data_IF_401734133220
#
_entry.id   IF_401734133220
#
_cell.length_a   1.000
_cell.length_b   1.000
_cell.length_c   1.000
_cell.angle_alpha   90.00
_cell.angle_beta   90.00
_cell.angle_gamma   90.00
#
_symmetry.space_group_name_H-M   'P 1'
#
loop_
_entity.id
_entity.type
_entity.pdbx_description
1 polymer ?
#
# COMPACT_ATOMS: atom_id res chain seq x y z
N UNK A 1 14.08 7.20 28.33
CA UNK A 1 14.04 6.16 26.93
C UNK A 1 12.77 7.03 26.32
N UNK A 2 13.17 8.17 25.60
CA UNK A 2 12.70 8.85 24.46
C UNK A 2 11.73 8.60 23.75
N UNK A 3 10.49 9.02 24.45
CA UNK A 3 9.18 9.13 23.83
C UNK A 3 9.00 9.49 22.18
N UNK A 4 10.22 10.38 22.03
CA UNK A 4 10.14 10.75 20.91
C UNK A 4 10.40 9.59 19.68
N UNK A 5 11.22 8.66 19.63
CA UNK A 5 11.64 8.04 18.75
C UNK A 5 10.31 6.63 18.64
N UNK A 6 9.58 6.56 19.31
CA UNK A 6 8.62 5.48 19.67
C UNK A 6 7.61 6.18 18.83
N UNK A 7 7.24 7.60 18.83
CA UNK A 7 6.48 8.38 18.05
C UNK A 7 6.44 8.59 16.36
N UNK A 8 7.92 8.14 16.08
CA UNK A 8 8.88 8.30 14.37
C UNK A 8 8.04 6.95 13.87
N UNK A 9 8.63 6.00 14.81
CA UNK A 9 8.19 4.59 14.57
C UNK A 9 6.72 4.27 14.30
N UNK A 10 5.99 5.04 15.04
CA UNK A 10 4.16 4.91 14.80
C UNK A 10 4.15 5.17 13.47
N UNK A 11 4.29 6.67 13.70
CA UNK A 11 4.08 7.48 12.12
C UNK A 11 4.79 7.09 10.93
N UNK A 12 5.75 6.51 10.66
CA UNK A 12 6.22 5.67 9.76
C UNK A 12 5.39 4.37 9.65
N UNK A 13 5.26 3.41 10.68
CA UNK A 13 3.94 2.49 9.85
C UNK A 13 2.82 2.72 9.80
N UNK A 14 2.33 3.72 10.66
CA UNK A 14 0.82 4.27 9.74
C UNK A 14 1.06 5.08 8.42
N UNK A 15 1.96 5.65 7.97
CA UNK A 15 1.65 6.02 7.12
C UNK A 15 2.16 5.02 5.52
N UNK A 16 2.87 3.67 5.98
CA UNK A 16 3.29 2.41 5.30
C UNK A 16 1.78 1.99 4.86
N UNK A 17 1.32 1.39 5.89
CA UNK A 17 0.10 0.93 5.92
C UNK A 17 -1.29 1.78 5.10
N UNK A 18 -1.40 3.37 5.49
CA UNK A 18 -2.50 4.22 4.11
C UNK A 18 -1.92 4.49 2.69
N UNK A 19 -0.41 4.23 2.99
CA UNK A 19 -0.24 4.61 0.97
C UNK A 19 0.04 2.82 0.69
N UNK A 20 0.22 1.54 1.21
CA UNK A 20 -0.27 0.66 0.82
C UNK A 20 -1.62 0.59 0.31
N UNK A 21 -2.38 0.88 0.87
CA UNK A 21 -3.97 0.53 0.91
C UNK A 21 -4.38 1.26 0.09
N UNK A 22 -4.21 2.91 -0.19
CA UNK A 22 -4.13 3.73 -0.89
C UNK A 22 -3.51 2.85 -2.42
N UNK A 23 -2.78 2.30 -2.75
CA UNK A 23 -2.30 1.73 -4.06
C UNK A 23 -3.34 0.29 -4.34
N UNK A 24 -3.51 -0.20 -2.64
CA UNK A 24 -4.56 -1.39 -3.73
C UNK A 24 -5.92 -1.09 -3.75
N UNK A 25 -6.08 0.27 -3.69
CA UNK A 25 -7.71 0.41 -4.12
C UNK A 25 -7.62 1.14 -5.36
N UNK A 26 -6.33 1.52 -5.58
CA UNK A 26 -6.06 1.89 -7.54
C UNK A 26 -6.26 0.70 -7.80
N UNK A 27 -5.70 -0.37 -7.65
CA UNK A 27 -5.30 -1.10 -8.39
C UNK A 27 -6.51 -1.94 -8.64
N UNK A 28 -7.33 -2.00 -7.11
CA UNK A 28 -8.49 -2.73 -7.50
C UNK A 28 -9.83 -1.91 -8.56
N UNK A 29 -9.66 -0.79 -8.69
CA UNK A 29 -10.85 0.14 -8.97
C UNK A 29 -9.98 -0.43 -10.67
N UNK A 30 -8.76 0.03 -10.95
CA UNK A 30 -8.70 0.02 -12.54
C UNK A 30 -8.40 -1.81 -12.85
N UNK A 31 -8.37 -2.81 -11.71
CA UNK A 31 -8.82 -4.21 -12.48
C UNK A 31 -9.86 -4.66 -12.32
N UNK A 32 -11.20 -4.46 -11.66
CA UNK A 32 -12.74 -4.34 -11.97
C UNK A 32 -12.60 -3.09 -13.12
N UNK A 33 -12.66 -1.61 -13.13
CA UNK A 33 -13.18 -1.25 -14.28
C UNK A 33 -12.82 -1.67 -15.73
N UNK A 34 -11.53 -2.28 -15.78
CA UNK A 34 -11.03 -3.13 -17.08
C UNK A 34 -11.52 -4.40 -17.02
N UNK A 35 -11.82 -5.37 -16.47
CA UNK A 35 -12.70 -6.41 -16.39
C UNK A 35 -13.87 -6.15 -16.77
N UNK A 36 -14.70 -5.16 -16.10
CA UNK A 36 -16.16 -5.03 -16.40
C UNK A 36 -16.48 -4.36 -17.78
N UNK A 37 -15.06 -3.98 -18.31
CA UNK A 37 -15.29 -2.87 -20.17
C UNK A 37 -15.25 -4.30 -21.04
N UNK A 38 -15.01 -5.66 -20.49
CA UNK A 38 -15.17 -6.54 -21.74
C UNK A 38 -16.40 -7.58 -21.41
N UNK A 39 -16.50 -8.03 -22.75
CA UNK A 39 -17.72 -8.94 -22.50
C UNK A 39 -17.10 -10.27 -22.18
N UNK A 40 -16.03 -10.61 -22.60
CA UNK A 40 -15.49 -11.67 -21.42
C UNK A 40 -14.29 -11.18 -20.49
N UNK A 41 -14.64 -11.70 -19.31
CA UNK A 41 -14.03 -11.03 -18.40
C UNK A 41 -11.96 -11.64 -18.72
N UNK A 42 -11.15 -10.53 -17.93
CA UNK A 42 -9.59 -11.03 -18.51
C UNK A 42 -8.88 -11.98 -16.85
N UNK A 43 -9.27 -11.54 -16.21
CA UNK A 43 -9.21 -11.80 -15.19
C UNK A 43 -10.21 -12.52 -14.00
N UNK A 44 -9.86 -13.78 -13.37
CA UNK A 44 -11.07 -14.23 -12.34
C UNK A 44 -10.74 -13.42 -10.83
N UNK A 45 -12.13 -13.28 -10.51
CA UNK A 45 -12.06 -12.62 -8.97
C UNK A 45 -10.90 -13.24 -8.23
N UNK A 46 -10.85 -14.17 -8.12
CA UNK A 46 -9.56 -15.00 -7.55
C UNK A 46 -8.09 -14.41 -7.72
N UNK A 47 -7.66 -14.28 -9.14
CA UNK A 47 -6.57 -13.71 -9.84
C UNK A 47 -6.47 -12.18 -9.15
N UNK A 48 -7.77 -11.13 -9.30
CA UNK A 48 -7.75 -10.02 -8.50
C UNK A 48 -7.55 -9.82 -7.50
N UNK A 49 -8.18 -10.69 -6.79
CA UNK A 49 -7.75 -10.39 -5.17
C UNK A 49 -6.21 -11.25 -4.59
N UNK A 50 -5.60 -12.08 -5.04
CA UNK A 50 -4.08 -12.24 -5.19
C UNK A 50 -3.35 -11.17 -5.52
N UNK A 51 -3.65 -10.74 -7.16
CA UNK A 51 -3.21 -9.68 -7.21
C UNK A 51 -3.17 -8.46 -6.17
N UNK A 52 -4.53 -7.88 -5.88
CA UNK A 52 -4.81 -7.15 -4.61
C UNK A 52 -3.58 -7.41 -3.30
N UNK A 53 -3.65 -8.92 -2.75
CA UNK A 53 -2.83 -9.20 -1.86
C UNK A 53 -0.89 -8.96 -1.95
N UNK A 54 -0.66 -9.11 -3.41
CA UNK A 54 0.28 -8.79 -3.73
C UNK A 54 0.87 -7.72 -3.93
N UNK A 55 0.11 -6.62 -4.28
CA UNK A 55 0.13 -5.32 -4.30
C UNK A 55 0.45 -4.65 -3.09
N UNK A 56 -0.39 -5.07 -2.40
CA UNK A 56 -0.23 -5.06 -0.47
C UNK A 56 0.91 -4.95 0.52
N UNK A 57 1.64 -6.21 -0.47
CA UNK A 57 2.71 -7.13 -0.06
C UNK A 57 4.18 -5.90 -0.24
N UNK A 58 4.17 -5.97 -1.65
CA UNK A 58 5.51 -5.27 -2.19
C UNK A 58 5.20 -3.51 -1.65
N UNK A 59 4.08 -2.85 -1.56
CA UNK A 59 4.24 -1.37 -1.45
C UNK A 59 4.22 -1.52 0.05
N UNK A 60 4.39 -2.28 0.64
CA UNK A 60 4.10 -2.29 2.04
C UNK A 60 5.44 -2.56 2.78
N UNK A 61 6.25 -3.54 1.86
CA UNK A 61 8.10 -3.74 2.39
C UNK A 61 8.33 -2.55 1.64
N UNK A 62 8.56 -1.71 0.53
CA UNK A 62 8.95 -0.40 -0.06
C UNK A 62 8.61 0.77 1.24
N UNK A 63 7.25 0.83 0.65
CA UNK A 63 6.86 2.05 2.43
C UNK A 63 7.56 2.11 3.18
N UNK A 64 7.51 0.79 4.09
CA UNK A 64 8.40 0.75 5.57
C UNK A 64 9.93 0.96 5.17
N UNK A 65 10.43 0.70 3.54
CA UNK A 65 11.56 1.07 3.99
C UNK A 65 11.93 2.29 3.43
N UNK A 66 10.78 3.29 3.09
CA UNK A 66 11.14 4.59 2.55
C UNK A 66 10.23 5.73 3.46
N UNK A 67 9.23 5.48 4.36
CA UNK A 67 8.56 6.54 5.25
C UNK A 67 9.69 6.67 6.54
N UNK A 68 10.44 5.75 7.27
CA UNK A 68 11.34 5.76 8.06
C UNK A 68 12.61 7.46 7.68
N UNK A 69 13.09 7.14 6.58
CA UNK A 69 13.63 7.99 5.86
C UNK A 69 13.27 9.44 5.59
N UNK A 70 12.05 9.61 5.39
CA UNK A 70 11.29 10.51 4.74
C UNK A 70 10.44 11.46 6.59
N UNK A 71 10.19 10.62 7.48
CA UNK A 71 9.86 11.16 8.47
C UNK A 71 11.48 11.85 9.63
N UNK A 72 12.47 11.04 9.44
CA UNK A 72 13.96 11.71 9.98
C UNK A 72 13.88 12.73 9.46
N UNK A 73 13.46 13.28 8.35
CA UNK A 73 13.75 14.11 7.60
C UNK A 73 13.24 15.43 7.83
N UNK A 74 12.16 15.29 8.08
CA UNK A 74 10.98 16.60 8.23
C UNK A 74 10.89 16.30 9.69
N UNK A 75 10.87 15.97 10.68
CA UNK A 75 10.96 15.89 12.12
C UNK A 75 12.27 16.48 12.85
N UNK A 76 13.22 16.90 11.74
CA UNK A 76 14.83 17.68 12.52
C UNK A 76 14.28 19.23 12.36
#
# INVERSE_FOLDING_TARGET
MDNVSENKGKYAFIASIVSSLALVIIFAVFSFAVNGSRDVPLYSQVDIIAGMIFVFILSMIVAASVWPGIIEKRMK
#
